data_IF_372250349228
#
_entry.id   IF_372250349228
#
_cell.length_a   1.000
_cell.length_b   1.000
_cell.length_c   1.000
_cell.angle_alpha   90.00
_cell.angle_beta   90.00
_cell.angle_gamma   90.00
#
_symmetry.space_group_name_H-M   'P 1'
#
loop_
_entity.id
_entity.type
_entity.pdbx_description
1 polymer ?
#
# COMPACT_ATOMS: atom_id res chain seq x y z
N UNK A 1 -15.27 -18.97 -27.14
CA UNK A 1 -14.77 -19.59 -25.74
C UNK A 1 -14.98 -18.43 -24.72
N UNK A 2 -15.99 -18.29 -23.89
CA UNK A 2 -16.15 -17.36 -22.88
C UNK A 2 -15.63 -17.76 -21.67
N UNK A 3 -14.51 -16.90 -21.34
CA UNK A 3 -13.88 -16.80 -19.78
C UNK A 3 -15.28 -16.37 -18.57
N UNK A 4 -15.17 -17.44 -17.65
CA UNK A 4 -15.99 -17.03 -16.89
C UNK A 4 -15.56 -15.46 -15.90
N UNK A 5 -16.85 -14.61 -15.81
CA UNK A 5 -16.63 -13.58 -15.48
C UNK A 5 -15.44 -13.87 -13.92
N UNK A 6 -14.78 -12.19 -13.64
CA UNK A 6 -13.71 -12.99 -12.75
C UNK A 6 -14.56 -12.35 -11.69
N UNK A 7 -14.26 -13.02 -10.07
CA UNK A 7 -14.73 -13.09 -9.20
C UNK A 7 -14.46 -11.36 -8.52
N UNK A 8 -15.33 -10.74 -8.09
CA UNK A 8 -14.51 -9.35 -7.20
C UNK A 8 -14.01 -9.52 -6.16
N UNK A 9 -13.35 -11.12 -5.70
CA UNK A 9 -12.14 -11.41 -4.86
C UNK A 9 -10.89 -11.71 -5.41
N UNK A 10 -11.00 -11.36 -7.31
CA UNK A 10 -9.49 -11.65 -7.90
C UNK A 10 -8.83 -10.05 -7.82
N UNK A 11 -7.50 -11.19 -6.83
CA UNK A 11 -6.42 -10.29 -6.68
C UNK A 11 -5.76 -9.01 -7.88
N UNK A 12 -6.10 -9.44 -9.33
CA UNK A 12 -5.66 -8.88 -10.50
C UNK A 12 -6.76 -7.93 -10.64
N UNK A 13 -8.56 -8.44 -10.92
CA UNK A 13 -9.36 -7.40 -10.83
C UNK A 13 -9.25 -6.44 -9.84
N UNK A 14 -8.70 -6.52 -8.52
CA UNK A 14 -8.61 -5.59 -7.61
C UNK A 14 -7.77 -4.60 -7.68
N UNK A 15 -6.29 -5.04 -8.51
CA UNK A 15 -5.65 -4.38 -8.86
C UNK A 15 -5.83 -4.02 -9.70
N UNK A 16 -6.28 -4.25 -10.96
CA UNK A 16 -7.38 -3.43 -11.94
C UNK A 16 -7.95 -2.14 -11.72
N UNK A 17 -8.64 -2.11 -10.79
CA UNK A 17 -9.74 -1.31 -10.45
C UNK A 17 -8.86 -0.46 -9.64
N UNK A 18 -7.97 -0.66 -8.44
CA UNK A 18 -7.18 0.40 -7.89
C UNK A 18 -6.31 1.64 -9.00
N UNK A 19 -5.78 0.73 -9.67
CA UNK A 19 -5.00 1.50 -10.59
C UNK A 19 -5.41 1.93 -11.40
N UNK A 20 -6.89 1.70 -12.10
CA UNK A 20 -7.65 2.69 -12.72
C UNK A 20 -8.54 3.73 -12.21
N UNK A 21 -8.26 4.02 -11.04
CA UNK A 21 -9.24 4.82 -10.09
C UNK A 21 -8.43 5.80 -9.57
N UNK A 22 -7.89 5.48 -9.36
CA UNK A 22 -6.42 6.60 -9.04
C UNK A 22 -5.65 7.79 -10.66
N UNK A 23 -6.03 7.17 -11.79
CA UNK A 23 -5.79 7.37 -12.40
C UNK A 23 -6.02 9.11 -12.76
N UNK A 24 -7.12 9.09 -12.89
CA UNK A 24 -8.25 10.41 -13.17
C UNK A 24 -8.33 11.31 -11.88
N UNK A 25 -8.17 10.83 -10.91
CA UNK A 25 -8.17 11.70 -9.62
C UNK A 25 -10.29 11.41 -9.14
N UNK A 26 -11.08 10.73 -9.70
CA UNK A 26 -12.16 10.64 -9.68
C UNK A 26 -12.81 9.99 -8.50
N UNK A 27 -12.34 9.56 -8.04
CA UNK A 27 -12.55 8.07 -7.18
C UNK A 27 -11.81 8.12 -5.78
N UNK A 28 -12.16 8.32 -4.91
CA UNK A 28 -11.93 7.83 -3.78
C UNK A 28 -11.50 6.68 -2.76
N UNK A 29 -10.38 6.38 -2.74
CA UNK A 29 -10.51 4.39 -2.72
C UNK A 29 -9.76 4.47 -1.02
N UNK A 30 -10.30 3.43 -0.77
CA UNK A 30 -9.89 3.37 0.86
C UNK A 30 -9.68 1.55 0.98
N UNK A 31 -8.72 1.46 1.95
CA UNK A 31 -8.55 -0.44 2.04
C UNK A 31 -9.00 -0.13 3.83
N UNK A 32 -9.76 -1.46 4.20
CA UNK A 32 -10.23 -1.78 5.83
C UNK A 32 -9.00 -2.62 6.14
N UNK A 33 -8.25 -2.29 7.31
CA UNK A 33 -7.70 -3.81 8.02
C UNK A 33 -9.13 -4.19 8.90
N UNK A 34 -9.24 -5.69 8.61
CA UNK A 34 -9.54 -6.69 9.56
C UNK A 34 -9.61 -6.37 10.88
N UNK A 35 -9.77 -7.66 11.81
CA UNK A 35 -9.19 -7.58 13.34
C UNK A 35 -8.03 -8.53 13.22
N UNK A 36 -6.80 -7.62 14.09
CA UNK A 36 -5.43 -8.47 14.05
C UNK A 36 -5.34 -8.95 15.78
N UNK A 37 -4.56 -9.40 16.02
CA UNK A 37 -3.82 -9.65 17.34
C UNK A 37 -3.08 -8.64 17.87
N UNK A 38 -3.13 -8.41 18.99
CA UNK A 38 -1.62 -7.18 19.48
C UNK A 38 -0.80 -7.76 19.04
N UNK A 39 0.07 -9.19 18.37
CA UNK A 39 1.22 -9.28 17.96
C UNK A 39 1.39 -9.48 16.58
N UNK A 40 0.66 -9.52 15.47
CA UNK A 40 0.15 -8.95 14.21
C UNK A 40 0.59 -7.96 14.12
N UNK A 41 -0.72 -6.94 15.16
CA UNK A 41 -0.87 -5.48 14.60
C UNK A 41 1.09 -4.79 15.06
N UNK A 42 1.84 -5.33 15.53
CA UNK A 42 2.54 -4.74 16.41
C UNK A 42 3.77 -4.84 15.35
N UNK A 43 3.40 -6.98 14.98
CA UNK A 43 4.78 -7.31 14.02
C UNK A 43 4.08 -6.17 12.70
N UNK A 44 3.60 -5.86 12.06
CA UNK A 44 3.18 -5.32 10.95
C UNK A 44 3.03 -4.03 10.77
N UNK A 45 3.07 -3.36 11.99
CA UNK A 45 2.71 -1.96 12.22
C UNK A 45 1.34 -1.38 11.91
N UNK A 46 0.71 -2.62 11.29
CA UNK A 46 -0.91 -1.93 10.89
C UNK A 46 -1.94 -1.91 12.23
N UNK A 47 -3.18 -0.77 12.33
CA UNK A 47 -3.97 -0.92 13.19
C UNK A 47 -5.01 -1.93 12.79
N UNK A 48 -5.38 -2.75 14.05
CA UNK A 48 -6.58 -3.50 14.00
C UNK A 48 -8.18 -2.49 13.81
N UNK A 49 -8.98 -3.09 13.23
CA UNK A 49 -10.27 -2.42 12.74
C UNK A 49 -9.95 -1.11 12.20
N UNK A 50 -8.96 -0.71 11.38
CA UNK A 50 -8.93 0.40 11.09
C UNK A 50 -9.15 0.29 9.34
N UNK A 51 -9.52 1.83 8.96
CA UNK A 51 -9.17 2.07 7.56
C UNK A 51 -8.43 3.20 6.83
N UNK A 52 -7.75 2.29 6.32
CA UNK A 52 -6.54 4.15 5.42
C UNK A 52 -7.33 3.90 4.24
N UNK A 53 -6.91 5.76 3.63
CA UNK A 53 -6.58 6.27 2.67
C UNK A 53 -5.73 5.53 1.76
N UNK A 54 -6.15 5.46 0.05
CA UNK A 54 -5.02 5.10 -0.88
C UNK A 54 -5.22 6.35 -1.50
N UNK A 55 -3.70 7.45 -1.26
CA UNK A 55 -3.70 8.36 -1.81
C UNK A 55 -2.53 7.99 -3.54
N UNK A 56 -1.88 6.81 -3.54
CA UNK A 56 -1.68 6.79 -4.92
C UNK A 56 -0.91 4.70 -5.15
N UNK A 57 -1.58 4.94 -6.29
CA UNK A 57 -1.12 3.63 -7.13
C UNK A 57 -0.12 3.60 -8.01
N UNK A 58 0.88 2.55 -7.57
CA UNK A 58 2.34 2.87 -8.40
C UNK A 58 2.45 1.36 -9.05
N UNK A 59 3.04 1.23 -10.25
CA UNK A 59 4.23 -0.07 -10.73
C UNK A 59 4.85 -0.16 -11.32
N UNK A 60 6.29 -0.57 -10.82
CA UNK A 60 7.36 -0.68 -11.67
C UNK A 60 7.94 -1.83 -11.56
N UNK A 61 8.41 -2.38 -12.98
CA UNK A 61 9.16 -3.59 -13.09
C UNK A 61 8.50 -4.79 -12.00
N UNK A 62 7.10 -4.56 -12.21
CA UNK A 62 6.47 -5.99 -11.51
C UNK A 62 6.27 -5.79 -10.09
N UNK A 63 6.78 -4.40 -9.98
CA UNK A 63 6.59 -4.31 -7.67
C UNK A 63 5.02 -3.57 -8.12
N UNK A 64 4.12 -3.56 -7.28
CA UNK A 64 2.44 -2.58 -7.49
C UNK A 64 2.90 -2.74 -5.99
N UNK A 65 2.56 -1.12 -5.76
CA UNK A 65 2.68 -0.50 -4.47
C UNK A 65 1.85 0.53 -4.18
N UNK A 66 1.22 0.55 -3.09
CA UNK A 66 0.13 2.19 -2.47
C UNK A 66 0.56 2.54 -1.75
N UNK A 67 0.13 3.95 -1.42
CA UNK A 67 0.65 5.05 -0.75
C UNK A 67 -0.66 4.88 0.22
N UNK A 68 -0.63 4.63 1.28
CA UNK A 68 -1.84 4.70 2.55
C UNK A 68 -1.48 5.72 3.56
N UNK A 69 -2.77 6.20 3.45
CA UNK A 69 -2.73 7.41 4.48
C UNK A 69 -3.72 7.12 6.06
N UNK A 70 -2.96 6.71 7.37
CA UNK A 70 -3.51 6.25 8.39
C UNK A 70 -3.67 7.39 8.92
N UNK A 71 -5.40 8.10 9.46
CA UNK A 71 -6.05 9.02 9.54
C UNK A 71 -5.09 9.75 11.38
N UNK A 72 -4.49 8.55 12.40
CA UNK A 72 -4.41 9.27 13.72
C UNK A 72 -2.87 8.93 13.91
N UNK A 73 -2.14 8.72 12.41
CA UNK A 73 -0.93 9.18 12.28
C UNK A 73 0.36 8.41 13.34
N UNK A 74 -0.36 7.72 13.86
CA UNK A 74 0.72 6.66 14.85
C UNK A 74 1.68 5.49 14.59
N UNK A 75 0.66 5.08 13.86
CA UNK A 75 0.74 3.78 13.47
C UNK A 75 1.43 3.40 11.73
N UNK A 76 2.47 2.63 11.41
CA UNK A 76 2.88 2.26 9.75
C UNK A 76 3.56 1.08 9.44
N UNK A 77 3.28 1.33 8.39
CA UNK A 77 3.84 -0.63 7.95
C UNK A 77 5.13 -0.58 8.26
N UNK A 78 5.48 -1.67 8.37
CA UNK A 78 6.74 -1.87 9.01
C UNK A 78 7.03 -3.57 8.49
N UNK A 79 6.75 -3.81 7.37
CA UNK A 79 7.12 -4.82 6.12
C UNK A 79 7.82 -4.42 4.83
N UNK A 80 7.51 -5.18 3.97
CA UNK A 80 8.42 -4.68 2.55
C UNK A 80 7.77 -3.32 2.39
N UNK A 81 8.91 -2.78 1.72
CA UNK A 81 8.65 -1.19 1.37
C UNK A 81 8.21 -0.39 2.43
N UNK A 82 8.56 -0.55 4.04
CA UNK A 82 8.66 0.40 5.07
C UNK A 82 9.43 1.32 4.50
N UNK A 83 9.45 2.32 5.36
CA UNK A 83 10.96 3.18 5.58
C UNK A 83 12.19 3.09 6.14
N UNK A 84 12.15 1.69 6.62
CA UNK A 84 13.07 0.57 7.53
C UNK A 84 13.62 -0.35 6.52
N UNK A 85 12.95 -0.63 5.25
CA UNK A 85 13.18 -1.62 4.16
C UNK A 85 13.84 -0.84 3.56
N UNK A 86 15.68 -0.70 3.20
CA UNK A 86 16.44 -0.34 2.66
C UNK A 86 16.42 -1.29 1.47
N UNK A 87 16.57 -2.84 1.35
CA UNK A 87 16.81 -3.46 0.32
C UNK A 87 15.71 -3.49 -1.07
N UNK A 88 14.16 -3.33 -0.52
CA UNK A 88 13.15 -3.18 -1.46
C UNK A 88 13.22 -1.93 -1.99
N UNK A 89 13.59 -0.90 -1.21
CA UNK A 89 14.25 0.61 -2.07
C UNK A 89 15.45 0.33 -2.64
N UNK A 90 16.05 -0.04 -2.77
CA UNK A 90 17.10 -0.05 -3.75
C UNK A 90 17.35 0.40 -4.67
N UNK A 91 16.44 0.26 -5.65
CA UNK A 91 15.88 0.43 -6.90
C UNK A 91 15.98 1.64 -6.82
N UNK A 92 16.68 2.60 -7.44
CA UNK A 92 16.99 4.20 -7.95
C UNK A 92 15.49 4.74 -8.82
N UNK A 93 15.29 3.67 -10.06
CA UNK A 93 14.18 4.29 -10.86
C UNK A 93 12.78 4.26 -10.18
N UNK A 94 12.65 3.17 -9.49
CA UNK A 94 11.38 2.86 -8.61
C UNK A 94 11.38 4.09 -7.71
N UNK A 95 12.27 4.70 -6.77
CA UNK A 95 12.20 5.46 -5.96
C UNK A 95 11.45 6.78 -6.80
N UNK A 96 12.12 7.17 -8.05
CA UNK A 96 12.32 8.46 -8.55
C UNK A 96 10.86 8.30 -9.51
N UNK A 97 10.41 7.33 -9.73
CA UNK A 97 8.47 7.23 -10.15
C UNK A 97 7.70 7.44 -9.25
N UNK A 98 8.03 6.80 -7.88
CA UNK A 98 7.11 7.19 -7.34
C UNK A 98 7.07 8.72 -6.04
N UNK A 99 8.59 9.42 -6.54
CA UNK A 99 8.50 10.32 -6.18
C UNK A 99 8.99 10.37 -4.88
N UNK A 100 9.88 8.95 -4.16
CA UNK A 100 9.82 8.98 -2.77
C UNK A 100 11.07 8.97 -2.36
N UNK A 101 11.37 10.09 -1.17
CA UNK A 101 12.53 10.04 -0.83
C UNK A 101 12.00 9.75 0.60
N UNK A 102 13.08 8.63 0.78
CA UNK A 102 13.08 8.15 2.14
C UNK A 102 14.04 8.02 3.15
N UNK A 103 14.54 9.48 3.07
CA UNK A 103 15.70 9.79 4.40
C UNK A 103 14.30 10.89 4.65
N UNK A 104 13.78 11.41 3.96
CA UNK A 104 12.49 12.12 5.04
C UNK A 104 11.14 11.50 5.19
N UNK A 105 11.07 10.07 4.69
CA UNK A 105 9.98 9.02 5.40
C UNK A 105 10.30 8.87 6.80
N UNK A 106 11.86 8.68 6.85
CA UNK A 106 11.73 7.82 8.27
C UNK A 106 12.08 8.84 9.34
N UNK A 107 11.96 10.21 8.90
CA UNK A 107 12.09 11.25 9.82
C UNK A 107 11.12 12.06 10.26
N UNK A 108 10.06 11.79 9.30
CA UNK A 108 8.91 13.20 9.58
C UNK A 108 7.52 11.59 9.13
N UNK A 109 7.11 11.47 10.32
CA UNK A 109 5.94 10.40 10.27
C UNK A 109 4.51 11.36 10.21
N UNK A 110 3.72 11.38 8.99
CA UNK A 110 2.60 11.81 8.89
C UNK A 110 1.45 10.69 9.00
N UNK A 111 1.66 9.40 9.14
CA UNK A 111 0.84 8.01 9.15
C UNK A 111 1.33 7.86 7.55
N UNK A 112 1.60 8.35 6.71
CA UNK A 112 1.80 7.67 5.41
C UNK A 112 2.90 6.29 5.15
N UNK A 113 2.68 5.84 4.62
CA UNK A 113 3.65 4.50 4.25
C UNK A 113 3.34 4.01 3.06
N UNK A 114 4.26 3.58 2.01
CA UNK A 114 3.90 2.59 1.39
C UNK A 114 3.77 0.82 1.70
N UNK A 115 2.84 0.80 0.79
CA UNK A 115 2.67 -1.29 1.19
C UNK A 115 2.60 -1.87 -0.33
N UNK A 116 3.49 -3.22 -0.24
CA UNK A 116 2.97 -3.70 -1.45
C UNK A 116 1.77 -4.66 -1.85
N UNK A 117 1.21 -4.87 -3.21
CA UNK A 117 -0.02 -5.24 -3.16
C UNK A 117 -0.25 -6.65 -2.80
N UNK A 118 0.74 -7.40 -2.97
CA UNK A 118 1.04 -8.41 -2.66
C UNK A 118 0.94 -8.72 -0.78
N UNK A 119 1.38 -7.75 -0.12
CA UNK A 119 1.10 -7.78 1.66
C UNK A 119 -0.31 -7.66 1.72
N UNK A 120 -0.49 -6.27 1.17
CA UNK A 120 -2.38 -6.43 1.07
C UNK A 120 -3.66 -6.67 0.89
N UNK A 121 -3.13 -7.70 0.25
CA UNK A 121 -4.42 -9.37 -0.56
C UNK A 121 -4.63 -10.20 0.38
N UNK A 122 -3.11 -10.40 1.51
CA UNK A 122 -3.15 -11.64 2.12
C UNK A 122 -3.85 -11.71 3.18
#
# INVERSE_FOLDING_TARGET
STTPPKSLCDPERVWEILHSGTKHGDCLLTVACGELSEEESNRTGLASRHTYAILEVGEFKGNRLLMLKNPWSSLRWRGRFSPEDEESWADEGLRQMLHYDQLTSVDYDRGLFWIDFESLVR
#
